data_IF_915242734751
#
_entry.id   IF_915242734751
#
_cell.length_a   1.000
_cell.length_b   1.000
_cell.length_c   1.000
_cell.angle_alpha   90.00
_cell.angle_beta   90.00
_cell.angle_gamma   90.00
#
_symmetry.space_group_name_H-M   'P 1'
#
loop_
_entity.id
_entity.type
_entity.pdbx_description
1 polymer ?
#
# COMPACT_ATOMS: atom_id res chain seq x y z
N UNK A 1 -9.79 -29.76 -7.12
CA UNK A 1 -9.75 -29.07 -5.89
C UNK A 1 -8.09 -29.36 -5.24
N UNK A 2 -7.84 -30.56 -5.24
CA UNK A 2 -5.95 -30.92 -4.90
C UNK A 2 -5.21 -30.49 -6.15
N UNK A 3 -5.38 -30.27 -6.98
CA UNK A 3 -4.60 -29.64 -8.31
C UNK A 3 -4.14 -28.22 -8.16
N UNK A 4 -5.51 -27.47 -8.01
CA UNK A 4 -5.41 -25.98 -7.95
C UNK A 4 -4.85 -25.38 -6.84
N UNK A 5 -4.87 -26.47 -5.31
CA UNK A 5 -4.47 -25.97 -4.16
C UNK A 5 -2.42 -26.22 -3.99
N UNK A 6 -2.16 -27.33 -4.85
CA UNK A 6 -0.97 -27.66 -5.03
C UNK A 6 -0.33 -26.28 -6.01
N UNK A 7 -0.91 -25.88 -6.96
CA UNK A 7 -0.88 -24.84 -8.10
C UNK A 7 -0.42 -23.57 -7.20
N UNK A 8 -1.46 -23.58 -6.09
CA UNK A 8 -1.55 -21.97 -5.31
C UNK A 8 -0.40 -22.18 -4.33
N UNK A 9 -0.01 -23.08 -3.69
CA UNK A 9 0.88 -23.61 -2.66
C UNK A 9 2.31 -23.24 -3.37
N UNK A 10 2.80 -23.97 -4.88
CA UNK A 10 3.70 -23.81 -5.51
C UNK A 10 3.75 -22.66 -6.01
N UNK A 11 3.15 -21.59 -6.56
CA UNK A 11 3.16 -20.42 -7.34
C UNK A 11 3.10 -19.30 -6.30
N UNK A 12 2.32 -19.50 -4.93
CA UNK A 12 2.62 -18.58 -3.85
C UNK A 12 3.89 -17.95 -2.61
N UNK A 13 4.89 -18.90 -3.10
CA UNK A 13 5.66 -19.39 -1.81
C UNK A 13 7.04 -18.82 -2.64
N UNK A 14 6.95 -19.14 -4.09
CA UNK A 14 7.99 -20.18 -4.71
C UNK A 14 8.88 -18.92 -5.80
N UNK A 15 7.91 -17.97 -5.97
CA UNK A 15 8.00 -17.18 -7.00
C UNK A 15 9.49 -16.66 -7.25
N UNK A 16 10.79 -16.77 -8.15
CA UNK A 16 12.04 -17.10 -7.94
C UNK A 16 12.26 -16.39 -9.26
N UNK A 17 13.34 -15.13 -9.05
CA UNK A 17 13.81 -14.45 -10.59
C UNK A 17 14.56 -15.48 -11.16
N UNK A 18 13.62 -15.07 -12.62
CA UNK A 18 15.04 -16.14 -13.51
C UNK A 18 15.69 -15.24 -13.91
N UNK A 19 17.27 -15.37 -13.93
CA UNK A 19 17.84 -14.61 -15.07
C UNK A 19 17.76 -15.01 -16.36
N UNK A 20 17.63 -14.59 -17.31
CA UNK A 20 17.42 -14.33 -18.70
C UNK A 20 16.19 -14.63 -19.15
N UNK A 21 15.05 -14.93 -18.25
CA UNK A 21 13.91 -15.07 -18.30
C UNK A 21 13.16 -13.99 -19.21
N UNK A 22 11.43 -13.60 -18.65
CA UNK A 22 11.05 -12.92 -19.21
C UNK A 22 11.16 -11.42 -18.26
N UNK A 23 11.34 -10.37 -18.48
CA UNK A 23 11.56 -9.22 -17.55
C UNK A 23 10.38 -8.88 -17.35
N UNK A 24 10.58 -8.66 -15.58
CA UNK A 24 9.56 -8.37 -14.68
C UNK A 24 9.60 -6.54 -14.07
N UNK A 25 8.91 -6.37 -13.86
CA UNK A 25 9.05 -4.83 -13.25
C UNK A 25 9.51 -4.62 -11.75
N UNK A 26 9.80 -5.55 -11.33
CA UNK A 26 9.88 -6.11 -10.01
C UNK A 26 10.72 -6.91 -10.15
N UNK A 27 12.20 -6.78 -10.54
CA UNK A 27 13.09 -7.69 -10.50
C UNK A 27 14.59 -7.26 -9.48
N UNK A 28 15.20 -8.08 -9.41
CA UNK A 28 16.68 -7.65 -8.26
C UNK A 28 17.38 -6.50 -8.14
N UNK A 29 17.38 -6.01 -9.46
CA UNK A 29 17.99 -4.78 -9.70
C UNK A 29 17.25 -3.49 -9.33
N UNK A 30 16.08 -3.48 -9.65
CA UNK A 30 15.27 -2.15 -8.62
C UNK A 30 14.44 -2.69 -7.46
N UNK A 31 14.67 -3.57 -6.96
CA UNK A 31 14.52 -4.14 -5.08
C UNK A 31 15.75 -3.18 -4.48
N UNK A 32 16.85 -3.70 -5.12
CA UNK A 32 18.08 -3.96 -4.19
C UNK A 32 18.54 -2.30 -4.34
N UNK A 33 17.82 -1.77 -5.41
CA UNK A 33 18.64 -0.45 -5.56
C UNK A 33 17.81 0.56 -5.13
N UNK A 34 16.61 0.60 -4.74
CA UNK A 34 15.77 1.12 -3.72
C UNK A 34 15.76 1.07 -2.71
N UNK A 35 15.92 -0.42 -1.82
CA UNK A 35 16.12 -0.77 -0.70
C UNK A 35 17.88 0.32 -0.34
N UNK A 36 19.24 0.15 -1.64
CA UNK A 36 20.19 0.99 -1.05
C UNK A 36 19.82 2.42 -0.83
N UNK A 37 19.14 2.51 -1.84
CA UNK A 37 18.32 4.65 -1.79
C UNK A 37 17.74 5.05 -0.09
N UNK A 38 17.22 3.63 0.15
CA UNK A 38 16.11 3.88 1.44
C UNK A 38 17.35 4.13 2.67
N UNK A 39 17.82 2.47 2.66
CA UNK A 39 18.68 2.97 4.01
C UNK A 39 19.79 3.82 4.29
N UNK A 40 20.46 4.42 3.11
CA UNK A 40 21.83 5.23 3.05
C UNK A 40 21.20 6.80 2.92
N UNK A 41 19.97 6.75 2.37
CA UNK A 41 19.07 8.27 2.02
C UNK A 41 19.89 9.61 1.39
N UNK A 42 20.86 8.11 0.29
CA UNK A 42 22.01 9.03 -0.97
C UNK A 42 20.64 9.05 -1.99
N UNK A 43 20.86 10.03 -2.25
CA UNK A 43 19.98 10.60 -3.68
C UNK A 43 20.60 10.27 -5.26
N UNK A 44 22.01 9.81 -4.78
CA UNK A 44 22.84 9.20 -5.90
C UNK A 44 22.39 8.11 -5.91
N UNK A 45 22.20 7.26 -5.06
CA UNK A 45 21.57 5.98 -4.93
C UNK A 45 20.10 5.88 -5.33
N UNK A 46 18.88 7.18 -5.20
CA UNK A 46 17.98 6.95 -5.71
C UNK A 46 17.76 7.21 -6.87
N UNK A 47 18.50 7.85 -7.88
CA UNK A 47 18.89 8.24 -9.35
C UNK A 47 18.70 6.53 -9.74
N UNK A 48 19.80 5.99 -9.42
CA UNK A 48 19.68 4.35 -9.67
C UNK A 48 18.81 3.57 -10.01
N UNK A 49 17.81 3.90 -8.90
CA UNK A 49 16.58 3.61 -8.97
C UNK A 49 15.60 3.73 -10.00
N UNK A 50 15.52 5.25 -9.63
CA UNK A 50 14.39 5.93 -10.81
C UNK A 50 15.20 5.28 -12.46
N UNK A 51 16.12 5.43 -11.99
CA UNK A 51 16.87 4.81 -14.35
C UNK A 51 16.41 3.42 -14.13
N UNK A 52 16.36 2.35 -12.89
CA UNK A 52 16.12 1.02 -13.35
C UNK A 52 14.49 1.31 -13.70
N UNK A 53 13.76 2.08 -12.97
CA UNK A 53 12.58 1.75 -13.31
C UNK A 53 11.88 2.82 -14.38
N UNK A 54 12.30 3.84 -15.22
CA UNK A 54 11.90 4.54 -16.24
C UNK A 54 12.35 4.36 -17.24
N UNK A 55 13.79 3.76 -17.46
CA UNK A 55 14.56 2.98 -18.68
C UNK A 55 14.47 1.97 -19.12
N UNK A 56 13.40 0.96 -18.25
CA UNK A 56 13.33 -0.27 -18.07
C UNK A 56 12.15 -0.48 -20.00
N UNK A 57 12.64 -2.29 -20.45
CA UNK A 57 12.27 -2.62 -21.72
C UNK A 57 10.53 -2.13 -21.46
N UNK A 58 9.87 -1.93 -22.08
CA UNK A 58 8.03 -1.46 -22.54
C UNK A 58 7.41 -3.04 -22.04
N UNK A 59 6.92 -2.77 -20.95
CA UNK A 59 6.10 -4.89 -20.19
C UNK A 59 4.57 -4.00 -19.92
N UNK A 60 4.41 -2.83 -19.98
CA UNK A 60 3.14 -2.22 -20.00
C UNK A 60 2.49 -1.22 -20.34
N UNK A 61 1.17 -1.19 -20.74
CA UNK A 61 0.82 0.07 -21.26
C UNK A 61 0.93 1.01 -20.56
N UNK A 62 1.28 1.50 -19.36
CA UNK A 62 1.63 2.51 -18.80
C UNK A 62 2.81 2.88 -19.62
N UNK A 63 3.73 1.79 -20.20
CA UNK A 63 4.99 2.08 -20.65
C UNK A 63 5.64 2.72 -21.90
N UNK A 64 4.14 2.97 -22.44
CA UNK A 64 3.86 3.13 -23.85
C UNK A 64 2.95 4.87 -24.26
N UNK A 65 2.59 5.31 -22.26
CA UNK A 65 2.65 6.48 -22.39
C UNK A 65 3.08 7.59 -21.82
N UNK A 66 2.89 9.51 -22.28
CA UNK A 66 3.93 9.81 -21.75
C UNK A 66 2.86 11.46 -21.49
N UNK A 67 3.09 11.88 -20.43
CA UNK A 67 2.51 13.22 -20.17
C UNK A 67 3.00 13.97 -21.53
N UNK A 68 1.51 14.52 -21.99
CA UNK A 68 1.25 15.74 -23.00
C UNK A 68 1.79 17.22 -21.91
N UNK A 69 3.25 17.54 -22.53
CA UNK A 69 3.84 18.39 -22.22
C UNK A 69 3.31 19.68 -23.55
N UNK A 70 2.83 20.67 -23.06
CA UNK A 70 2.75 21.74 -24.24
C UNK A 70 4.19 22.55 -23.95
N UNK A 71 4.40 22.97 -25.19
CA UNK A 71 5.80 23.62 -24.68
C UNK A 71 5.14 25.22 -25.14
N UNK A 72 6.13 25.93 -24.00
CA UNK A 72 5.65 27.60 -23.61
C UNK A 72 4.62 27.69 -22.28
N UNK A 73 4.39 26.27 -21.64
CA UNK A 73 3.53 26.15 -20.48
C UNK A 73 4.12 26.00 -19.12
N UNK A 74 5.47 25.74 -19.48
CA UNK A 74 6.39 25.24 -18.23
C UNK A 74 6.21 27.24 -17.38
N UNK A 75 6.37 26.33 -15.59
CA UNK A 75 5.95 27.46 -14.93
C UNK A 75 7.46 27.22 -13.82
N UNK A 76 7.95 28.50 -13.47
CA UNK A 76 8.73 28.74 -12.45
C UNK A 76 8.83 27.70 -11.14
N UNK A 77 9.90 27.27 -10.73
CA UNK A 77 9.38 25.99 -9.67
C UNK A 77 9.03 26.61 -8.53
N UNK A 78 9.57 27.90 -8.03
CA UNK A 78 8.67 28.47 -7.05
C UNK A 78 7.03 28.99 -7.19
N UNK A 79 6.44 28.94 -8.68
CA UNK A 79 5.25 29.11 -8.88
C UNK A 79 4.70 27.02 -8.45
N UNK A 80 4.97 26.43 -8.74
CA UNK A 80 4.74 25.32 -8.74
C UNK A 80 3.89 24.73 -7.03
N UNK A 81 3.04 24.21 -6.97
CA UNK A 81 2.54 23.91 -5.46
C UNK A 81 3.75 23.20 -4.89
N UNK A 82 3.66 23.21 -3.35
CA UNK A 82 5.09 22.48 -2.59
C UNK A 82 4.26 20.92 -2.06
N UNK A 83 5.32 20.43 -2.10
CA UNK A 83 4.84 18.39 -1.70
C UNK A 83 4.17 18.19 -1.01
N UNK A 84 4.45 19.27 0.48
CA UNK A 84 3.73 18.88 1.78
C UNK A 84 2.27 19.75 1.28
N UNK A 85 1.57 20.78 0.70
CA UNK A 85 0.22 20.68 0.50
C UNK A 85 -0.21 19.57 -0.64
N UNK A 86 0.31 18.98 -1.45
CA UNK A 86 -0.08 17.51 -1.87
C UNK A 86 -0.18 16.49 -1.37
N UNK A 87 0.71 16.08 0.24
CA UNK A 87 0.43 15.00 0.65
C UNK A 87 -0.67 15.11 1.13
N UNK A 88 -1.64 15.81 1.80
CA UNK A 88 -3.14 16.07 2.47
C UNK A 88 -3.98 15.02 1.34
N UNK A 89 -3.79 15.67 -0.08
CA UNK A 89 -4.56 14.59 -1.39
C UNK A 89 -4.46 13.41 -1.52
N UNK A 90 -3.36 12.66 -0.65
CA UNK A 90 -3.14 11.59 -0.81
C UNK A 90 -3.59 10.32 0.09
N UNK A 91 -4.29 9.55 0.21
CA UNK A 91 -4.47 7.70 0.99
C UNK A 91 -3.19 7.01 0.68
N UNK A 92 -3.16 6.37 2.17
CA UNK A 92 -2.74 4.83 1.32
C UNK A 92 -3.90 3.90 1.17
N UNK A 93 -3.36 3.05 0.59
CA UNK A 93 -4.57 1.94 -0.19
C UNK A 93 -5.17 1.40 1.32
N UNK A 94 -6.10 0.88 0.94
CA UNK A 94 -6.72 -0.31 2.37
C UNK A 94 -5.82 -1.41 2.61
N UNK A 95 -5.67 -1.58 3.51
CA UNK A 95 -4.88 -2.69 3.77
C UNK A 95 -5.06 -3.14 5.31
N UNK A 96 -6.07 -4.51 5.98
CA UNK A 96 -6.43 -4.63 7.12
C UNK A 96 -4.86 -5.49 7.24
N UNK A 97 -4.88 -5.62 8.93
CA UNK A 97 -4.15 -6.49 9.19
C UNK A 97 -3.88 -8.36 9.34
N UNK A 98 -5.14 -8.43 8.58
CA UNK A 98 -4.80 -10.00 8.24
C UNK A 98 -4.26 -9.66 6.80
N UNK A 99 -3.62 -9.25 6.03
CA UNK A 99 -2.79 -8.94 5.00
C UNK A 99 -1.43 -8.38 5.72
N UNK A 100 -1.08 -8.26 6.36
CA UNK A 100 0.17 -7.37 7.04
C UNK A 100 0.32 -7.75 8.24
N UNK A 101 1.68 -7.67 8.72
CA UNK A 101 2.08 -7.46 9.94
C UNK A 101 1.68 -6.41 10.75
N UNK A 102 1.54 -6.50 12.44
CA UNK A 102 1.16 -5.44 13.26
C UNK A 102 2.32 -4.30 12.48
N UNK A 103 3.49 -4.66 12.83
CA UNK A 103 4.63 -3.75 12.40
C UNK A 103 4.52 -2.97 10.99
N UNK A 104 4.36 -3.81 10.52
CA UNK A 104 4.05 -3.46 8.93
C UNK A 104 2.52 -2.31 8.76
N UNK A 105 1.98 -2.45 9.33
CA UNK A 105 0.65 -1.95 9.61
C UNK A 105 0.67 -0.48 10.54
N UNK A 106 1.30 -0.40 11.55
CA UNK A 106 1.53 0.79 12.02
C UNK A 106 2.43 1.63 11.68
N UNK A 107 3.62 0.90 10.99
CA UNK A 107 4.86 1.66 10.07
C UNK A 107 3.76 2.87 8.74
N UNK A 108 2.80 2.36 8.22
CA UNK A 108 2.39 2.79 7.06
C UNK A 108 1.31 4.18 7.96
N UNK A 109 0.88 3.88 8.94
CA UNK A 109 0.22 4.89 9.52
C UNK A 109 0.71 5.87 10.19
N UNK A 110 2.01 5.14 10.57
CA UNK A 110 3.43 6.44 11.26
C UNK A 110 3.74 7.25 9.98
N UNK A 111 4.24 6.93 8.41
CA UNK A 111 4.23 7.05 7.20
C UNK A 111 3.30 8.50 7.04
N UNK A 112 1.98 7.75 6.65
CA UNK A 112 1.27 8.58 6.40
C UNK A 112 0.78 9.43 7.27
N UNK A 113 0.77 9.76 8.69
CA UNK A 113 0.46 10.68 9.78
C UNK A 113 1.23 11.95 9.68
N UNK A 114 2.79 11.27 9.84
CA UNK A 114 3.85 12.28 9.27
C UNK A 114 4.44 13.27 8.44
N UNK A 115 3.52 12.43 7.55
CA UNK A 115 3.69 13.49 6.02
C UNK A 115 2.14 14.32 6.12
N UNK A 116 1.35 14.21 6.88
CA UNK A 116 0.04 14.87 6.72
C UNK A 116 -0.67 14.41 6.09
N UNK A 117 -0.66 12.73 5.36
CA UNK A 117 -1.82 12.33 4.64
C UNK A 117 -2.70 11.23 5.38
N UNK A 118 -3.15 10.41 4.68
CA UNK A 118 -4.54 9.67 5.38
C UNK A 118 -3.71 8.64 5.43
N UNK A 119 -3.72 7.78 6.55
CA UNK A 119 -3.54 5.97 6.07
C UNK A 119 -4.89 5.22 6.35
N UNK A 120 -5.22 4.60 5.84
CA UNK A 120 -6.49 3.64 5.51
C UNK A 120 -6.09 2.15 6.32
N UNK A 121 -6.91 2.16 7.52
CA UNK A 121 -7.00 0.41 8.47
C UNK A 121 -7.36 -0.73 7.77
N UNK A 122 -8.06 -0.61 6.62
CA UNK A 122 -8.91 -1.34 5.82
C UNK A 122 -10.49 -1.64 6.69
N UNK A 123 -10.37 -3.25 6.89
CA UNK A 123 -11.83 -3.58 7.45
C UNK A 123 -11.55 -4.09 8.48
N UNK A 124 -11.48 -3.19 9.97
CA UNK A 124 -10.95 -3.55 11.13
C UNK A 124 -9.99 -4.20 11.70
N UNK A 125 -9.15 -4.36 12.28
CA UNK A 125 -8.13 -5.10 13.45
C UNK A 125 -7.00 -4.02 13.86
N UNK A 126 -7.40 -2.89 13.84
CA UNK A 126 -6.79 -1.82 14.86
C UNK A 126 -6.96 -2.24 16.17
N UNK A 127 -5.38 -2.38 17.22
CA UNK A 127 -5.51 -2.20 18.33
C UNK A 127 -5.74 -0.72 18.60
N UNK A 128 -7.04 -0.90 20.36
CA UNK A 128 -7.51 0.42 20.08
C UNK A 128 -6.23 1.24 21.14
N UNK A 129 -5.05 0.67 21.25
CA UNK A 129 -4.04 1.10 22.42
C UNK A 129 -3.18 2.22 21.31
N UNK A 130 -3.62 2.29 20.06
CA UNK A 130 -3.10 2.90 18.79
C UNK A 130 -3.79 4.23 18.65
N UNK A 131 -4.83 4.29 19.27
CA UNK A 131 -6.13 5.49 19.05
C UNK A 131 -5.39 6.50 20.28
N UNK A 132 -5.64 7.91 19.25
CA UNK A 132 -5.00 8.99 20.13
C UNK A 132 -3.22 9.00 19.74
N UNK A 133 -2.55 8.19 19.32
CA UNK A 133 -1.28 7.90 19.07
C UNK A 133 -0.99 8.30 17.31
N UNK A 134 0.07 8.73 17.31
CA UNK A 134 0.96 8.45 15.72
C UNK A 134 0.45 7.32 14.42
N UNK A 135 -0.18 6.40 15.69
CA UNK A 135 0.02 4.60 15.01
C UNK A 135 -1.42 4.67 14.33
N UNK A 136 -2.43 5.62 14.93
CA UNK A 136 -3.76 5.62 14.45
C UNK A 136 -4.07 6.08 12.77
N UNK A 137 -5.02 5.01 12.31
CA UNK A 137 -5.42 5.03 11.03
C UNK A 137 -6.73 5.97 11.15
N UNK A 138 -6.35 6.89 10.32
CA UNK A 138 -7.33 8.17 9.93
C UNK A 138 -8.47 7.80 9.48
N UNK A 139 -8.73 6.31 8.22
CA UNK A 139 -9.50 5.98 7.30
C UNK A 139 -9.65 4.81 7.72
N UNK A 140 -10.39 4.65 8.46
CA UNK A 140 -11.38 3.17 8.69
C UNK A 140 -12.27 2.54 7.56
N UNK A 141 -12.25 1.34 7.18
CA UNK A 141 -13.35 0.46 6.49
C UNK A 141 -14.23 -0.05 7.26
N UNK A 142 -15.55 -0.07 7.15
CA UNK A 142 -16.60 -0.92 7.31
C UNK A 142 -17.42 -1.94 6.53
N UNK A 143 -17.44 -2.98 6.41
CA UNK A 143 -18.60 -3.72 5.34
C UNK A 143 -19.56 -4.98 6.43
N UNK A 144 -19.30 -5.45 7.09
CA UNK A 144 -20.00 -6.53 7.40
C UNK A 144 -20.38 -6.60 8.87
N UNK A 145 -19.07 -5.42 8.90
CA UNK A 145 -19.09 -5.07 10.82
C UNK A 145 -18.40 -6.35 11.70
N UNK A 146 -17.72 -7.26 11.01
CA UNK A 146 -16.85 -8.19 11.51
C UNK A 146 -15.58 -7.60 11.78
N UNK A 147 -14.38 -8.71 12.18
CA UNK A 147 -13.28 -8.36 12.15
C UNK A 147 -12.92 -7.11 13.34
N UNK A 148 -13.29 -7.01 14.54
CA UNK A 148 -13.04 -5.45 15.08
C UNK A 148 -13.64 -4.33 14.62
N UNK A 149 -14.63 -4.40 14.38
CA UNK A 149 -15.09 -3.18 13.68
C UNK A 149 -16.28 -2.84 14.89
N UNK A 150 -15.53 -2.42 15.90
CA UNK A 150 -16.50 -1.82 17.29
C UNK A 150 -16.73 -0.32 17.38
N UNK A 151 -17.92 0.23 18.03
CA UNK A 151 -18.03 1.66 18.08
C UNK A 151 -16.51 2.16 18.15
N UNK A 152 -16.22 1.96 19.28
CA UNK A 152 -14.35 2.58 19.49
C UNK A 152 -13.98 2.76 18.44
N UNK A 153 -14.06 1.77 17.03
CA UNK A 153 -13.00 1.77 16.49
C UNK A 153 -13.16 2.59 15.18
N UNK A 154 -14.95 2.90 14.85
CA UNK A 154 -15.42 3.64 14.18
C UNK A 154 -15.64 5.00 14.56
N UNK A 155 -15.60 5.43 16.33
CA UNK A 155 -15.39 6.49 16.58
C UNK A 155 -13.67 7.38 16.55
N UNK A 156 -12.78 6.50 16.34
CA UNK A 156 -11.35 6.50 16.23
C UNK A 156 -10.77 7.06 14.90
N UNK A 157 -11.90 7.32 13.77
CA UNK A 157 -11.59 7.50 12.16
C UNK A 157 -12.04 8.74 12.54
N UNK A 158 -10.81 9.96 11.34
CA UNK A 158 -11.36 10.89 11.10
C UNK A 158 -12.44 11.11 9.59
N UNK A 159 -12.13 9.75 9.12
CA UNK A 159 -12.70 9.43 7.50
C UNK A 159 -13.41 7.94 7.76
N UNK A 160 -14.82 7.81 7.74
CA UNK A 160 -15.43 6.29 7.98
C UNK A 160 -15.89 5.81 6.00
N UNK A 161 -15.29 4.76 5.89
CA UNK A 161 -14.87 4.55 4.29
C UNK A 161 -15.80 3.19 4.57
N UNK A 162 -17.02 3.53 3.23
CA UNK A 162 -18.27 1.95 3.63
C UNK A 162 -17.56 1.29 2.38
N UNK A 163 -16.76 -0.45 2.74
CA UNK A 163 -16.90 -1.10 1.62
C UNK A 163 -18.10 -1.95 0.90
N UNK A 164 -18.86 -1.43 -0.69
CA UNK A 164 -19.66 -2.10 -0.75
C UNK A 164 -19.33 -4.05 -0.92
N UNK A 165 -18.34 -3.86 -1.63
CA UNK A 165 -18.16 -5.35 -1.95
C UNK A 165 -16.51 -5.49 -1.75
N UNK A 166 -16.44 -6.83 -1.80
CA UNK A 166 -14.80 -7.29 -2.03
C UNK A 166 -15.00 -8.01 -3.17
N UNK A 167 -14.01 -8.36 -4.28
CA UNK A 167 -13.99 -9.39 -5.28
C UNK A 167 -15.57 -9.17 -5.87
N UNK A 168 -15.72 -10.75 -5.74
CA UNK A 168 -17.59 -11.21 -6.15
C UNK A 168 -18.29 -11.17 -4.98
N UNK A 169 -17.86 -10.74 -3.34
CA UNK A 169 -18.64 -10.82 -2.70
C UNK A 169 -19.12 -9.53 -2.21
N UNK A 170 -20.52 -8.75 -3.07
CA UNK A 170 -21.03 -7.46 -2.39
C UNK A 170 -21.53 -7.75 -0.84
N UNK A 171 -20.82 -6.69 -0.12
CA UNK A 171 -21.86 -6.72 1.29
C UNK A 171 -21.39 -7.99 2.11
N UNK A 172 -20.70 -8.71 1.96
CA UNK A 172 -20.16 -9.83 2.81
C UNK A 172 -18.66 -9.43 3.19
N UNK A 173 -17.98 -8.74 3.06
CA UNK A 173 -16.52 -8.56 3.10
C UNK A 173 -15.45 -9.89 3.15
N UNK A 174 -14.28 -9.26 3.80
CA UNK A 174 -13.08 -10.59 3.70
C UNK A 174 -13.25 -11.86 4.18
N UNK A 175 -12.42 -13.13 3.86
CA UNK A 175 -12.33 -14.08 4.92
C UNK A 175 -11.25 -14.49 5.15
N UNK A 176 -10.90 -14.13 6.96
CA UNK A 176 -9.67 -14.58 7.70
C UNK A 176 -9.44 -15.57 7.64
N UNK A 177 -8.31 -16.26 7.75
CA UNK A 177 -8.00 -17.81 8.46
C UNK A 177 -7.69 -17.98 9.87
N UNK A 178 -8.52 -18.69 10.65
CA UNK A 178 -8.30 -18.98 11.44
C UNK A 178 -6.95 -18.40 12.50
N UNK A 179 -6.04 -18.88 11.87
CA UNK A 179 -4.61 -18.46 12.53
C UNK A 179 -3.87 -17.13 12.33
N UNK A 180 -4.74 -16.34 11.40
CA UNK A 180 -4.51 -15.02 11.32
C UNK A 180 -5.71 -14.41 12.44
N UNK A 181 -6.45 -14.87 13.13
CA UNK A 181 -7.73 -14.50 13.94
C UNK A 181 -6.74 -14.12 15.47
N UNK A 182 -6.91 -12.38 15.73
CA UNK A 182 -6.15 -12.14 16.80
C UNK A 182 -7.24 -11.76 17.64
N UNK A 183 -6.67 -11.40 19.27
CA UNK A 183 -7.71 -10.42 19.69
C UNK A 183 -8.39 -9.26 19.34
N UNK A 184 -8.12 -8.85 18.45
CA UNK A 184 -8.38 -7.53 18.35
C UNK A 184 -9.49 -7.50 16.61
N UNK A 185 -9.04 -8.91 16.09
CA UNK A 185 -10.50 -8.72 15.13
C UNK A 185 -11.32 -10.38 15.04
N UNK A 186 -11.26 -10.64 16.33
CA UNK A 186 -12.12 -11.40 16.88
C UNK A 186 -13.38 -11.45 17.15
#
# INVERSE_FOLDING_TARGET
>A
ARRQRQMCIRDSGYLKYKPQGEYHAYNPDVVNSLQAAVNSGDYAKYKVFRDAVNQRPITTLRDMLRLKIEAGKAIAVDEVEPAEHLYKRFDSAAMSIGALSPEAHEALAVAMNRLGGYSNSGEGGEDPKRYGTEKVSKIKQVASGRFGVTPAYLMSAEVIQIKVAQGAKPGEGGQLPGDKVTPYIA
#
